data_IF_865394681271
#
_entry.id   IF_865394681271
#
_cell.length_a   1.000
_cell.length_b   1.000
_cell.length_c   1.000
_cell.angle_alpha   90.00
_cell.angle_beta   90.00
_cell.angle_gamma   90.00
#
_symmetry.space_group_name_H-M   'P 1'
#
loop_
_entity.id
_entity.type
_entity.pdbx_description
1 polymer ?
#
# COMPACT_ATOMS: atom_id res chain seq x y z
N UNK A 1 -11.81 24.59 0.15
CA UNK A 1 -13.01 23.74 1.44
C UNK A 1 -12.48 22.93 1.21
N UNK A 2 -12.37 22.20 2.34
CA UNK A 2 -11.87 20.88 3.01
C UNK A 2 -13.19 20.20 2.56
N UNK A 3 -13.17 19.53 1.44
CA UNK A 3 -14.96 18.43 1.58
C UNK A 3 -13.49 17.11 2.46
N UNK A 4 -13.99 17.00 3.16
CA UNK A 4 -13.99 15.93 4.24
C UNK A 4 -14.31 14.71 3.79
N UNK A 5 -13.63 13.93 3.43
CA UNK A 5 -14.19 12.36 2.71
C UNK A 5 -14.81 11.92 3.16
N UNK A 6 -15.84 12.06 3.11
CA UNK A 6 -16.87 10.96 3.74
C UNK A 6 -17.01 9.90 3.21
N UNK A 7 -16.75 8.68 4.28
CA UNK A 7 -16.44 7.45 3.56
C UNK A 7 -17.24 6.85 2.95
N UNK A 8 -16.80 7.20 1.53
CA UNK A 8 -17.60 6.55 -0.29
C UNK A 8 -18.06 5.25 0.24
N UNK A 9 -17.22 4.26 0.82
CA UNK A 9 -17.37 3.58 1.09
C UNK A 9 -18.66 2.83 1.85
N UNK A 10 -18.54 3.40 3.06
CA UNK A 10 -19.75 2.96 4.48
C UNK A 10 -21.36 3.62 3.50
N UNK A 11 -21.07 4.89 2.86
CA UNK A 11 -22.53 5.03 2.49
C UNK A 11 -22.31 4.57 1.27
N UNK A 12 -22.25 3.91 0.51
CA UNK A 12 -21.97 3.21 -0.55
C UNK A 12 -22.65 1.57 -0.22
N UNK A 13 -22.43 1.21 0.65
CA UNK A 13 -22.64 -0.04 1.41
C UNK A 13 -24.10 0.50 2.13
N UNK A 14 -24.65 1.30 2.99
CA UNK A 14 -25.61 1.65 3.05
C UNK A 14 -26.85 1.60 2.66
N UNK A 15 -26.09 2.97 1.22
CA UNK A 15 -27.18 2.79 0.08
C UNK A 15 -27.91 1.09 -0.62
N UNK A 16 -26.66 0.61 -0.51
CA UNK A 16 -27.14 -0.75 -1.07
C UNK A 16 -27.73 -1.88 -0.11
N UNK A 17 -27.52 -1.85 1.02
CA UNK A 17 -28.41 -2.57 2.25
C UNK A 17 -29.80 -2.05 1.61
N UNK A 18 -30.54 -1.55 1.80
CA UNK A 18 -31.05 -0.02 1.31
C UNK A 18 -31.91 -0.85 -0.49
N UNK A 19 -31.41 -0.84 -1.19
CA UNK A 19 -31.31 -1.23 -2.51
C UNK A 19 -31.47 -2.90 -2.42
N UNK A 20 -30.88 -3.34 -1.73
CA UNK A 20 -31.29 -5.25 -1.54
C UNK A 20 -32.08 -5.77 -0.88
N UNK A 21 -32.63 -5.25 -0.33
CA UNK A 21 -34.04 -4.88 0.47
C UNK A 21 -35.42 -4.80 -0.03
N UNK A 22 -34.89 -3.30 -0.75
CA UNK A 22 -35.63 -2.86 -1.38
C UNK A 22 -35.86 -2.49 -3.20
N UNK A 23 -35.92 -3.59 -3.67
CA UNK A 23 -35.01 -3.21 -5.13
C UNK A 23 -35.71 -2.90 -6.47
N UNK A 24 -37.52 -2.97 -5.35
CA UNK A 24 -38.50 -1.99 -6.04
C UNK A 24 -39.10 -0.35 -6.32
N UNK A 25 -37.87 0.05 -5.21
CA UNK A 25 -38.15 1.70 -5.17
C UNK A 25 -37.18 1.94 -5.51
N UNK A 26 -37.71 2.73 -6.71
CA UNK A 26 -36.74 3.56 -7.45
C UNK A 26 -35.84 4.57 -6.87
N UNK A 27 -36.15 5.47 -5.79
CA UNK A 27 -35.24 6.36 -4.66
C UNK A 27 -34.13 5.41 -4.05
N UNK A 28 -34.79 4.28 -3.92
CA UNK A 28 -33.23 3.26 -3.18
C UNK A 28 -32.15 2.91 -4.36
N UNK A 29 -32.94 2.87 -5.92
CA UNK A 29 -31.88 2.73 -6.81
C UNK A 29 -31.14 4.14 -7.14
N UNK A 30 -31.89 4.87 -7.43
CA UNK A 30 -31.19 6.77 -7.52
C UNK A 30 -30.21 6.55 -6.66
N UNK A 31 -30.78 6.12 -5.20
CA UNK A 31 -29.49 6.42 -3.96
C UNK A 31 -28.25 5.64 -4.17
N UNK A 32 -28.45 4.83 -4.36
CA UNK A 32 -26.97 3.31 -4.78
C UNK A 32 -26.39 4.34 -6.24
N UNK A 33 -27.41 4.08 -7.45
CA UNK A 33 -26.58 4.81 -8.91
C UNK A 33 -25.47 6.38 -8.03
N UNK A 34 -26.37 7.47 -7.26
CA UNK A 34 -25.57 8.46 -6.94
C UNK A 34 -24.10 8.18 -5.82
N UNK A 35 -24.07 6.58 -4.84
CA UNK A 35 -23.10 6.88 -4.18
C UNK A 35 -21.95 6.08 -5.12
N UNK A 36 -22.78 5.46 -5.97
CA UNK A 36 -21.38 4.69 -6.93
C UNK A 36 -20.96 5.92 -8.00
N UNK A 37 -21.22 6.64 -8.26
CA UNK A 37 -21.09 8.03 -9.49
C UNK A 37 -20.29 8.70 -8.85
N UNK A 38 -20.21 8.41 -7.26
CA UNK A 38 -19.46 8.93 -6.41
C UNK A 38 -17.88 8.26 -6.23
N UNK A 39 -17.76 7.25 -6.19
CA UNK A 39 -16.86 6.21 -5.90
C UNK A 39 -16.20 6.35 -7.75
N UNK A 40 -17.36 6.05 -8.91
CA UNK A 40 -16.82 6.68 -10.17
C UNK A 40 -15.32 7.74 -10.18
N UNK A 41 -15.90 8.80 -10.01
CA UNK A 41 -15.89 9.96 -9.99
C UNK A 41 -14.25 9.96 -8.78
N UNK A 42 -14.36 9.39 -7.81
CA UNK A 42 -13.33 9.35 -7.08
C UNK A 42 -11.97 8.25 -7.87
N UNK A 43 -12.74 7.40 -8.88
CA UNK A 43 -11.19 6.30 -9.25
C UNK A 43 -11.08 6.66 -10.27
N UNK A 44 -11.77 7.78 -11.31
CA UNK A 44 -11.74 8.28 -12.66
C UNK A 44 -10.61 9.33 -12.28
N UNK A 45 -10.54 9.90 -11.35
CA UNK A 45 -9.32 10.94 -10.72
C UNK A 45 -8.53 10.11 -10.65
N UNK A 46 -8.11 9.16 -10.79
CA UNK A 46 -6.69 8.69 -10.29
C UNK A 46 -6.18 7.41 -11.30
N UNK A 47 -6.43 7.66 -12.29
CA UNK A 47 -6.51 6.70 -13.28
C UNK A 47 -5.01 6.05 -13.37
N UNK A 48 -4.48 7.19 -13.52
CA UNK A 48 -2.81 7.05 -13.22
C UNK A 48 -1.77 6.09 -12.19
N UNK A 49 -2.94 5.77 -11.24
CA UNK A 49 -2.38 4.51 -10.40
C UNK A 49 -3.23 3.30 -11.14
N UNK A 50 -2.43 2.31 -11.87
CA UNK A 50 -2.88 1.37 -12.13
C UNK A 50 -3.88 -0.21 -11.65
N UNK A 51 -4.33 0.39 -10.38
CA UNK A 51 -5.03 -0.60 -9.61
C UNK A 51 -6.65 0.68 -10.18
N UNK A 52 -6.64 2.38 -9.82
CA UNK A 52 -8.15 2.40 -10.23
C UNK A 52 -8.29 2.41 -11.78
N UNK A 53 -7.35 1.93 -12.65
CA UNK A 53 -7.95 1.98 -14.14
C UNK A 53 -8.70 0.71 -14.08
N UNK A 54 -8.49 -0.60 -13.07
CA UNK A 54 -9.25 -1.52 -13.13
C UNK A 54 -10.77 -1.58 -12.55
N UNK A 55 -10.63 -0.29 -11.79
CA UNK A 55 -11.82 -0.08 -10.85
C UNK A 55 -13.05 0.54 -11.57
N UNK A 56 -12.78 1.43 -12.44
CA UNK A 56 -13.38 2.60 -13.01
C UNK A 56 -14.24 1.88 -13.75
N UNK A 57 -13.99 0.44 -14.74
CA UNK A 57 -15.20 -0.19 -15.62
C UNK A 57 -16.14 -0.56 -14.43
N UNK A 58 -16.04 -1.23 -13.41
CA UNK A 58 -16.91 -1.76 -12.51
C UNK A 58 -17.54 -1.04 -11.97
N UNK A 59 -17.50 0.06 -11.55
CA UNK A 59 -18.41 0.79 -11.38
C UNK A 59 -19.14 1.46 -12.09
N UNK A 60 -18.91 1.94 -13.33
CA UNK A 60 -19.81 2.03 -14.27
C UNK A 60 -20.32 1.03 -14.76
N UNK A 61 -20.38 -0.36 -15.07
CA UNK A 61 -21.17 -1.57 -15.18
C UNK A 61 -21.83 -1.55 -14.35
N UNK A 62 -21.78 -1.05 -12.87
CA UNK A 62 -22.93 -1.43 -11.60
C UNK A 62 -23.75 -0.46 -11.88
N UNK A 63 -23.49 0.72 -12.47
CA UNK A 63 -24.45 1.99 -12.58
C UNK A 63 -25.06 1.94 -13.54
N UNK A 64 -24.65 1.20 -14.82
CA UNK A 64 -25.70 0.93 -15.56
C UNK A 64 -26.99 -0.55 -14.95
N UNK A 65 -26.52 -1.34 -14.85
CA UNK A 65 -27.34 -2.14 -14.48
C UNK A 65 -27.98 -2.14 -13.77
N UNK A 66 -27.51 -0.94 -12.38
CA UNK A 66 -28.88 -0.59 -11.10
C UNK A 66 -29.70 0.41 -11.84
N UNK A 67 -29.22 1.03 -12.77
CA UNK A 67 -30.43 1.91 -13.46
C UNK A 67 -31.26 1.54 -14.18
N UNK A 68 -30.67 -0.12 -15.43
CA UNK A 68 -31.25 -0.94 -16.01
C UNK A 68 -32.59 -1.68 -15.41
N UNK A 69 -32.09 -1.76 -14.28
CA UNK A 69 -33.15 -2.61 -13.30
C UNK A 69 -34.18 -2.00 -12.90
N UNK A 70 -34.07 -0.63 -12.84
CA UNK A 70 -34.89 0.39 -11.79
C UNK A 70 -35.90 0.80 -13.32
N UNK A 71 -35.46 0.44 -14.17
CA UNK A 71 -36.13 1.57 -15.76
C UNK A 71 -36.98 0.05 -16.27
N UNK A 72 -36.50 -1.36 -16.11
CA UNK A 72 -37.34 -2.04 -16.95
C UNK A 72 -38.11 -3.12 -16.24
N UNK A 73 -39.58 -3.42 -16.88
CA UNK A 73 -40.58 -4.01 -16.37
C UNK A 73 -40.83 -5.66 -17.05
N UNK A 74 -40.22 -5.94 -17.44
CA UNK A 74 -39.77 -7.83 -18.34
C UNK A 74 -38.41 -8.18 -17.80
N UNK A 75 -38.26 -9.60 -17.40
CA UNK A 75 -37.38 -10.37 -16.74
C UNK A 75 -36.88 -9.48 -15.98
N UNK A 76 -37.60 -8.49 -15.06
CA UNK A 76 -36.34 -7.78 -13.78
C UNK A 76 -35.80 -8.55 -12.32
N UNK A 77 -36.50 -9.63 -12.16
CA UNK A 77 -35.85 -10.28 -10.95
C UNK A 77 -34.05 -10.94 -11.23
N UNK A 78 -34.23 -11.16 -12.31
CA UNK A 78 -33.10 -11.47 -13.37
C UNK A 78 -32.16 -10.05 -13.18
N UNK A 79 -32.37 -9.14 -13.81
CA UNK A 79 -31.86 -8.03 -13.98
C UNK A 79 -31.51 -7.78 -12.45
N UNK A 80 -32.56 -7.52 -11.31
CA UNK A 80 -32.34 -6.72 -10.18
C UNK A 80 -30.81 -8.01 -9.46
N UNK A 81 -30.75 -9.52 -9.78
CA UNK A 81 -30.23 -9.97 -9.05
C UNK A 81 -28.58 -9.38 -9.93
N UNK A 82 -28.81 -9.62 -10.97
CA UNK A 82 -27.06 -8.79 -11.75
C UNK A 82 -27.05 -7.28 -10.99
N UNK A 83 -27.77 -6.85 -10.79
CA UNK A 83 -27.39 -5.18 -10.56
C UNK A 83 -27.20 -5.42 -9.15
N UNK A 84 -27.58 -6.35 -8.41
CA UNK A 84 -27.20 -6.74 -6.53
C UNK A 84 -25.78 -6.85 -6.69
N UNK A 85 -25.55 -8.15 -7.34
CA UNK A 85 -23.88 -8.81 -7.64
C UNK A 85 -23.25 -7.57 -8.14
N UNK A 86 -23.23 -7.08 -9.25
CA UNK A 86 -22.58 -6.36 -9.61
C UNK A 86 -22.21 -5.00 -9.03
N UNK A 87 -22.90 -4.07 -8.71
CA UNK A 87 -22.82 -3.28 -7.29
C UNK A 87 -22.33 -3.68 -6.19
N UNK A 88 -22.47 -4.83 -5.42
CA UNK A 88 -21.68 -5.51 -4.31
C UNK A 88 -20.09 -5.76 -4.86
N UNK A 89 -20.16 -5.93 -5.90
CA UNK A 89 -18.55 -6.39 -6.57
C UNK A 89 -17.70 -5.26 -6.64
N UNK A 90 -18.28 -4.05 -7.15
CA UNK A 90 -17.81 -3.16 -7.49
C UNK A 90 -17.11 -2.52 -6.51
N UNK A 91 -18.51 -2.45 -5.43
CA UNK A 91 -17.77 -1.64 -4.31
C UNK A 91 -16.85 -2.64 -3.32
N UNK A 92 -16.48 -3.63 -3.36
CA UNK A 92 -15.63 -4.56 -2.85
C UNK A 92 -14.25 -4.13 -3.53
N UNK A 93 -14.73 -4.13 -4.70
CA UNK A 93 -13.04 -3.74 -5.86
C UNK A 93 -12.85 -2.88 -5.18
N UNK A 94 -13.28 -1.20 -4.92
CA UNK A 94 -13.34 -0.49 -4.87
C UNK A 94 -12.62 -0.38 -3.61
N UNK A 95 -13.01 -1.02 -2.55
CA UNK A 95 -12.49 -1.54 -1.10
C UNK A 95 -11.08 -1.64 -1.07
N UNK A 96 -10.69 -2.61 -1.87
CA UNK A 96 -9.40 -3.49 -2.01
C UNK A 96 -8.75 -2.67 -2.82
N UNK A 97 -9.08 -1.41 -4.05
CA UNK A 97 -8.48 -0.54 -4.34
C UNK A 97 -7.54 0.54 -3.30
N UNK A 98 -8.67 1.10 -2.62
CA UNK A 98 -8.41 1.94 -1.77
C UNK A 98 -7.54 1.28 -0.73
N UNK A 99 -7.51 0.59 -0.12
CA UNK A 99 -6.90 0.03 1.01
C UNK A 99 -5.30 0.05 0.16
N UNK A 100 -5.17 -0.79 -1.04
CA UNK A 100 -3.56 -1.12 -1.63
C UNK A 100 -3.34 0.39 -1.83
N UNK A 101 -4.17 1.43 -2.18
CA UNK A 101 -3.71 2.58 -2.32
C UNK A 101 -3.47 3.61 -1.41
N UNK A 102 -3.46 3.58 -0.23
CA UNK A 102 -2.83 3.66 0.94
C UNK A 102 -1.40 3.85 0.82
N UNK A 103 -0.35 4.46 1.01
CA UNK A 103 -0.65 6.06 2.01
C UNK A 103 -0.61 7.09 0.49
N UNK A 104 -1.00 7.12 -0.31
CA UNK A 104 -0.88 8.66 -0.81
C UNK A 104 -2.47 9.56 -0.84
N UNK A 105 -2.21 10.18 -0.38
CA UNK A 105 -3.12 11.68 -0.47
C UNK A 105 -3.95 12.13 -1.81
N UNK A 106 -4.87 12.77 -1.91
CA UNK A 106 -5.78 13.24 -2.83
C UNK A 106 -4.47 13.87 -3.86
N UNK A 107 -3.63 14.52 -3.70
CA UNK A 107 -2.52 15.20 -4.31
C UNK A 107 -1.83 13.59 -4.55
N UNK A 108 -1.72 12.99 -4.58
CA UNK A 108 -0.62 12.00 -4.69
C UNK A 108 0.30 11.91 -3.44
N UNK A 109 0.47 12.64 -2.38
CA UNK A 109 1.45 12.48 -1.54
C UNK A 109 1.43 11.51 -0.54
N UNK A 110 2.64 10.81 0.07
CA UNK A 110 3.01 9.95 0.91
C UNK A 110 2.21 10.68 1.94
N UNK A 111 0.88 10.02 2.70
CA UNK A 111 0.57 10.37 3.96
C UNK A 111 -0.22 9.02 4.49
N UNK A 112 0.90 8.40 5.05
CA UNK A 112 0.46 6.97 5.56
C UNK A 112 -0.36 7.53 7.07
N UNK A 113 -0.65 6.01 7.85
CA UNK A 113 -1.32 6.34 9.37
C UNK A 113 0.09 6.68 10.08
N UNK A 114 -0.18 7.61 11.05
CA UNK A 114 1.01 7.76 12.26
C UNK A 114 1.46 6.13 12.68
N UNK A 115 2.83 6.01 12.45
CA UNK A 115 3.36 5.25 12.59
C UNK A 115 3.33 4.08 11.45
N UNK A 116 3.37 3.92 10.74
CA UNK A 116 2.89 3.02 9.31
C UNK A 116 4.01 3.55 7.98
N UNK A 117 4.32 4.91 8.39
CA UNK A 117 5.29 5.02 7.22
C UNK A 117 6.45 4.07 6.88
N UNK A 118 7.30 3.63 7.63
CA UNK A 118 7.97 2.56 7.27
C UNK A 118 8.03 1.53 7.98
N UNK A 119 7.38 0.23 7.13
CA UNK A 119 6.69 -1.11 8.09
C UNK A 119 8.01 -1.52 9.03
N UNK A 120 9.47 -0.91 8.69
CA UNK A 120 10.35 -1.99 9.41
C UNK A 120 11.29 -0.67 9.64
N UNK A 121 11.75 -0.48 10.55
CA UNK A 121 12.76 0.43 11.05
C UNK A 121 14.60 -0.12 10.61
N UNK A 122 15.27 0.80 10.42
CA UNK A 122 16.58 0.45 10.00
C UNK A 122 17.10 -0.52 11.14
N UNK A 123 16.84 -0.24 12.32
CA UNK A 123 17.11 -1.31 13.53
C UNK A 123 16.66 -2.63 12.98
N UNK A 124 15.36 -2.83 12.27
CA UNK A 124 14.89 -4.46 12.17
C UNK A 124 15.59 -4.99 11.12
N UNK A 125 15.85 -4.41 10.00
CA UNK A 125 16.87 -4.06 8.93
C UNK A 125 18.20 -4.91 9.47
N UNK A 126 18.77 -4.11 10.00
CA UNK A 126 19.65 -4.50 10.29
C UNK A 126 20.11 -5.63 11.13
N UNK A 127 19.10 -6.28 12.13
CA UNK A 127 19.16 -7.61 13.14
C UNK A 127 18.58 -8.55 12.00
N UNK A 128 17.79 -8.44 11.18
CA UNK A 128 17.20 -9.46 9.91
C UNK A 128 18.64 -9.86 9.16
N UNK A 129 19.71 -8.65 9.29
CA UNK A 129 20.59 -9.32 8.34
C UNK A 129 21.52 -9.89 9.18
N UNK A 130 21.98 -9.95 10.20
CA UNK A 130 23.22 -10.33 10.63
C UNK A 130 22.57 -12.14 11.22
N UNK A 131 20.87 -12.38 11.04
CA UNK A 131 20.12 -14.09 11.29
C UNK A 131 21.14 -14.68 9.90
N UNK A 132 20.94 -13.67 8.85
CA UNK A 132 21.55 -13.92 7.83
C UNK A 132 23.00 -14.29 7.82
N UNK A 133 24.04 -12.92 8.03
CA UNK A 133 25.42 -13.14 8.15
C UNK A 133 26.02 -14.48 9.05
N UNK A 134 25.49 -14.84 10.30
CA UNK A 134 25.85 -15.77 10.78
C UNK A 134 25.82 -15.58 12.45
N UNK A 135 26.36 -16.23 13.08
CA UNK A 135 26.28 -16.70 14.14
C UNK A 135 27.27 -15.08 14.75
N UNK A 136 28.25 -15.05 14.29
CA UNK A 136 29.53 -14.20 14.46
C UNK A 136 29.06 -13.19 14.53
N UNK A 137 28.14 -12.75 13.61
CA UNK A 137 27.62 -11.10 13.88
C UNK A 137 26.47 -10.43 14.92
N UNK A 138 26.46 -9.36 15.44
CA UNK A 138 25.66 -8.69 15.89
C UNK A 138 25.76 -7.13 15.32
N UNK A 139 24.24 -6.90 15.46
CA UNK A 139 23.60 -5.75 15.19
C UNK A 139 23.05 -4.80 16.62
N UNK A 140 23.26 -3.38 16.41
CA UNK A 140 22.49 -2.53 17.32
C UNK A 140 22.30 -1.64 17.33
N UNK A 141 21.03 -1.06 17.72
CA UNK A 141 20.18 -0.05 17.08
C UNK A 141 20.94 1.39 17.27
N UNK A 142 21.01 2.37 16.31
CA UNK A 142 21.19 3.83 16.47
C UNK A 142 19.77 4.27 17.17
N UNK A 143 20.40 5.74 17.94
CA UNK A 143 19.58 6.79 18.49
C UNK A 143 18.21 6.45 17.72
N UNK A 144 16.90 6.43 18.05
CA UNK A 144 15.45 6.08 17.92
C UNK A 144 14.80 4.95 16.21
N UNK A 145 16.13 4.44 16.28
CA UNK A 145 15.91 2.90 15.25
C UNK A 145 16.48 3.44 13.77
N UNK A 146 16.76 4.92 14.11
CA UNK A 146 17.21 5.49 12.39
C UNK A 146 18.27 4.62 11.56
N UNK A 147 18.47 4.30 12.43
CA UNK A 147 20.31 3.47 12.17
C UNK A 147 20.64 1.85 12.52
N UNK A 148 21.47 1.33 11.91
CA UNK A 148 21.79 -0.23 12.67
C UNK A 148 23.64 -0.23 12.18
N UNK A 149 24.21 -0.53 13.54
CA UNK A 149 25.38 -1.15 13.23
C UNK A 149 26.32 -2.19 13.46
N UNK A 150 26.60 -2.99 12.39
CA UNK A 150 26.12 -4.40 12.43
C UNK A 150 28.12 -4.63 12.46
N UNK A 151 28.69 -5.53 13.05
CA UNK A 151 30.10 -5.86 13.56
C UNK A 151 30.52 -7.49 13.54
N UNK A 152 31.32 -7.91 13.66
CA UNK A 152 31.98 -8.89 13.37
C UNK A 152 32.60 -9.38 14.95
N UNK A 153 32.57 -10.24 15.30
CA UNK A 153 33.12 -10.66 16.64
C UNK A 153 34.66 -10.87 16.46
N UNK A 154 35.28 -10.93 15.28
CA UNK A 154 36.73 -11.03 15.43
C UNK A 154 37.58 -10.14 14.87
N UNK A 155 36.59 -8.83 14.45
CA UNK A 155 37.13 -7.69 13.88
C UNK A 155 36.96 -6.21 14.84
N UNK A 156 37.41 -6.32 15.99
CA UNK A 156 37.49 -5.67 16.93
C UNK A 156 37.19 -3.48 16.21
N UNK A 157 36.75 -3.02 16.45
CA UNK A 157 36.62 -1.48 16.31
C UNK A 157 36.02 -1.71 14.06
N UNK A 158 36.39 -2.73 13.45
CA UNK A 158 35.40 -3.09 11.96
C UNK A 158 34.25 -2.77 12.29
N UNK A 159 33.29 -1.93 11.33
CA UNK A 159 32.29 -1.79 11.95
C UNK A 159 31.25 -1.29 9.97
N UNK A 160 30.04 -1.75 10.18
CA UNK A 160 29.30 -1.51 9.00
C UNK A 160 28.12 -0.74 9.82
N UNK A 161 28.23 0.98 9.13
CA UNK A 161 26.47 1.42 9.65
C UNK A 161 25.62 1.62 8.68
N UNK A 162 24.51 1.14 8.61
CA UNK A 162 23.22 0.93 8.33
C UNK A 162 22.24 2.33 8.65
N UNK A 163 21.96 3.35 7.47
CA UNK A 163 21.48 4.42 7.48
C UNK A 163 20.65 5.14 6.05
N UNK A 164 19.98 6.22 6.34
CA UNK A 164 18.89 6.36 5.25
C UNK A 164 19.60 7.93 5.16
N UNK A 165 19.94 8.41 4.03
CA UNK A 165 20.29 9.53 3.37
C UNK A 165 19.14 10.67 3.48
N UNK A 166 19.28 11.78 2.73
CA UNK A 166 18.19 12.82 3.15
C UNK A 166 17.41 13.05 1.78
N UNK A 167 17.68 12.02 0.70
CA UNK A 167 16.36 11.38 -0.31
C UNK A 167 16.13 10.58 0.10
N UNK A 168 16.29 9.58 1.70
CA UNK A 168 15.75 8.01 1.77
C UNK A 168 16.00 6.80 1.15
N UNK A 169 17.22 7.35 1.13
CA UNK A 169 18.16 5.84 -0.08
C UNK A 169 18.73 5.33 1.52
N UNK A 170 18.76 3.77 1.59
CA UNK A 170 19.49 3.00 2.13
C UNK A 170 20.56 3.02 1.95
N UNK A 171 21.77 3.17 2.70
CA UNK A 171 23.08 2.85 2.43
C UNK A 171 24.09 1.87 3.51
N UNK A 172 24.99 1.07 2.99
CA UNK A 172 26.06 0.62 4.07
C UNK A 172 26.90 1.97 4.16
N UNK A 173 27.65 2.32 5.01
CA UNK A 173 28.87 2.47 5.33
C UNK A 173 29.50 1.82 6.18
N UNK A 174 30.68 1.61 5.93
CA UNK A 174 31.86 1.03 6.06
C UNK A 174 32.83 1.70 7.17
N UNK A 175 32.82 1.41 8.43
CA UNK A 175 34.43 2.05 8.92
C UNK A 175 35.56 1.20 8.48
N UNK A 176 35.55 1.02 7.60
CA UNK A 176 36.90 0.28 6.90
C UNK A 176 37.93 1.60 6.21
N UNK A 177 38.75 1.13 5.90
CA UNK A 177 39.87 2.07 5.04
C UNK A 177 39.51 3.30 4.22
N UNK A 178 38.48 2.72 3.32
CA UNK A 178 37.68 3.41 2.70
C UNK A 178 36.62 3.96 3.06
N UNK A 179 36.60 5.19 3.46
CA UNK A 179 35.39 5.84 4.14
C UNK A 179 34.10 5.87 3.20
N UNK A 180 33.38 5.14 2.31
CA UNK A 180 32.77 4.90 1.04
C UNK A 180 31.42 4.50 1.58
N UNK A 181 30.36 4.86 0.71
CA UNK A 181 28.71 4.39 1.17
C UNK A 181 28.79 3.63 -0.12
N UNK A 182 28.49 2.71 0.05
CA UNK A 182 27.10 1.79 -0.53
C UNK A 182 26.12 1.68 -0.66
N UNK A 183 25.33 2.30 -1.62
CA UNK A 183 24.11 2.45 -1.95
C UNK A 183 23.32 1.38 -2.33
N UNK A 184 22.24 0.87 -1.47
CA UNK A 184 21.06 0.05 -1.92
C UNK A 184 20.21 0.66 -2.87
N UNK A 185 20.35 1.22 -3.98
CA UNK A 185 19.47 2.03 -4.84
C UNK A 185 18.25 0.80 -5.35
N UNK A 186 18.37 -0.43 -5.28
CA UNK A 186 17.13 -1.06 -5.69
C UNK A 186 16.76 -1.52 -4.75
N UNK A 187 16.67 -1.39 -3.59
CA UNK A 187 15.82 -1.97 -2.35
C UNK A 187 15.11 -0.44 -1.74
N UNK A 188 13.47 -1.49 -1.51
CA UNK A 188 12.46 -0.40 -1.82
C UNK A 188 11.61 -1.58 -0.16
N UNK A 189 10.61 -0.85 0.78
CA UNK A 189 10.04 -1.50 2.10
C UNK A 189 9.49 -2.46 1.39
N UNK A 190 8.81 -2.19 0.15
CA UNK A 190 7.77 -2.58 -0.65
C UNK A 190 8.02 -4.35 -0.85
N UNK A 191 9.72 -4.67 -0.79
CA UNK A 191 10.08 -5.86 -1.18
C UNK A 191 10.07 -6.74 -0.34
N UNK A 192 9.95 -6.48 1.50
CA UNK A 192 9.36 -6.99 2.86
C UNK A 192 11.10 -7.19 3.30
N UNK A 193 10.58 -7.31 4.86
CA UNK A 193 12.16 -7.28 5.30
C UNK A 193 13.26 -8.46 5.19
N UNK A 194 12.36 -10.13 4.51
CA UNK A 194 13.39 -10.76 4.58
C UNK A 194 14.20 -10.28 3.10
N UNK A 195 13.88 -9.69 2.47
CA UNK A 195 14.62 -9.52 1.16
C UNK A 195 15.10 -8.07 1.07
N UNK A 196 14.83 -7.42 2.24
CA UNK A 196 15.97 -5.84 2.25
C UNK A 196 16.79 -6.58 3.25
N UNK A 197 16.72 -7.61 3.79
CA UNK A 197 17.76 -8.41 4.71
C UNK A 197 19.19 -9.00 4.02
N UNK A 198 17.86 -9.84 3.27
CA UNK A 198 19.23 -10.74 2.49
C UNK A 198 20.34 -9.63 1.56
N UNK A 199 19.86 -8.25 0.81
CA UNK A 199 20.34 -7.57 0.23
C UNK A 199 21.66 -7.02 1.17
N UNK A 200 21.19 -6.46 2.29
CA UNK A 200 22.20 -6.09 3.14
C UNK A 200 23.54 -7.07 3.33
N UNK A 201 22.88 -7.94 3.72
CA UNK A 201 23.72 -9.16 4.16
C UNK A 201 24.97 -8.87 3.40
N UNK A 202 24.13 -9.72 1.76
CA UNK A 202 25.34 -9.72 0.63
C UNK A 202 26.21 -8.35 0.10
N UNK A 203 25.71 -7.26 0.21
CA UNK A 203 26.26 -6.27 0.07
C UNK A 203 27.50 -5.85 1.89
N UNK A 204 27.02 -6.20 2.78
CA UNK A 204 28.10 -6.50 4.05
C UNK A 204 29.26 -7.23 3.60
N UNK A 205 28.84 -8.65 3.29
CA UNK A 205 30.07 -9.59 3.15
C UNK A 205 30.54 -8.93 1.46
N UNK A 206 30.15 -8.44 0.45
CA UNK A 206 30.75 -7.88 -0.82
C UNK A 206 31.41 -6.89 -0.39
N UNK A 207 31.60 -5.48 0.58
CA UNK A 207 32.38 -4.85 0.72
C UNK A 207 33.82 -5.58 1.83
N UNK A 208 33.13 -6.64 2.48
CA UNK A 208 34.66 -7.36 3.41
C UNK A 208 35.29 -8.18 2.60
N UNK A 209 34.82 -8.69 2.27
CA UNK A 209 35.52 -9.69 0.90
C UNK A 209 36.55 -8.60 -0.01
N UNK A 210 35.81 -7.76 -0.29
CA UNK A 210 37.05 -6.88 -1.29
C UNK A 210 37.80 -6.00 -0.45
N UNK A 211 38.00 -6.14 0.72
CA UNK A 211 39.22 -5.35 1.37
C UNK A 211 40.19 -6.55 1.25
#
# INVERSE_FOLDING_TARGET
MNTSLTPLTPAARAAYGVYATFPRRRDAATALAARLDRMLAYASARTQITIWATVVPQLDSAIADVHTAATTRRGRRALTRTARQTARAAIETFERAYATSLPYDDHGRYHPAPGTEYPFSVSDIGRAAVQLLGPDWHAESSSWGVGACIEHQDEPGAYFQLAVDEDGDLYIWANLRDNNRTYLTDVSSAFGLPTVAARVADAVRGIRDAD
#
